data_IF_383202604140
#
_entry.id   IF_383202604140
#
_cell.length_a   1.000
_cell.length_b   1.000
_cell.length_c   1.000
_cell.angle_alpha   90.00
_cell.angle_beta   90.00
_cell.angle_gamma   90.00
#
_symmetry.space_group_name_H-M   'P 1'
#
loop_
_entity.id
_entity.type
_entity.pdbx_description
1 polymer ?
#
# COMPACT_ATOMS: atom_id res chain seq x y z
N UNK A 1 14.73 2.82 -57.61
CA UNK A 1 13.91 2.05 -57.45
C UNK A 1 13.40 0.72 -57.55
N UNK A 2 13.58 -0.06 -56.67
CA UNK A 2 13.48 -1.22 -56.84
C UNK A 2 11.68 -1.82 -56.85
N UNK A 3 11.04 -1.87 -57.66
CA UNK A 3 9.95 -2.70 -57.73
C UNK A 3 10.03 -4.46 -57.15
N UNK A 4 9.72 -4.64 -56.34
CA UNK A 4 9.78 -6.00 -55.82
C UNK A 4 9.24 -6.16 -54.35
N UNK A 5 8.05 -6.42 -54.35
CA UNK A 5 7.30 -6.86 -53.18
C UNK A 5 5.58 -6.55 -53.42
N UNK A 6 4.90 -7.22 -54.60
CA UNK A 6 3.60 -7.27 -54.51
C UNK A 6 2.96 -8.59 -54.91
N UNK A 7 2.04 -8.57 -53.77
CA UNK A 7 1.55 -10.01 -53.59
C UNK A 7 -0.17 -9.80 -53.73
N UNK A 8 -0.07 -10.61 -55.08
CA UNK A 8 -1.64 -10.80 -55.63
C UNK A 8 -2.37 -11.54 -54.93
N UNK A 9 -3.60 -11.09 -54.80
CA UNK A 9 -4.84 -11.90 -54.26
C UNK A 9 -5.81 -11.94 -55.87
N UNK A 10 -6.80 -13.32 -55.77
CA UNK A 10 -7.07 -13.15 -57.05
C UNK A 10 -8.81 -13.22 -56.25
N UNK A 11 -9.50 -12.55 -57.29
CA UNK A 11 -10.86 -12.35 -57.18
C UNK A 11 -11.83 -13.36 -56.78
N UNK A 12 -12.78 -12.40 -56.03
CA UNK A 12 -14.05 -13.57 -56.01
C UNK A 12 -15.16 -12.20 -57.02
N UNK A 13 -15.47 -13.72 -57.63
CA UNK A 13 -16.87 -12.70 -58.64
C UNK A 13 -18.12 -12.49 -58.07
N UNK A 14 -18.98 -11.69 -57.10
CA UNK A 14 -20.23 -11.68 -57.33
C UNK A 14 -20.72 -11.28 -58.33
N UNK A 15 -21.90 -12.11 -58.85
CA UNK A 15 -22.61 -11.85 -60.14
C UNK A 15 -23.36 -10.45 -60.04
N UNK A 16 -23.74 -9.53 -61.02
CA UNK A 16 -24.74 -8.17 -61.51
C UNK A 16 -24.46 -7.38 -60.16
N UNK A 17 -23.56 -6.12 -59.97
CA UNK A 17 -23.59 -4.83 -60.14
C UNK A 17 -22.24 -4.26 -60.90
N UNK A 18 -22.15 -3.19 -61.81
CA UNK A 18 -21.35 -2.57 -62.19
C UNK A 18 -20.95 -1.70 -61.64
N UNK A 19 -20.03 -1.28 -60.64
CA UNK A 19 -19.23 -0.63 -60.48
C UNK A 19 -17.62 -0.32 -59.78
N UNK A 20 -16.97 -0.02 -60.76
CA UNK A 20 -15.61 -0.62 -60.78
C UNK A 20 -14.91 0.95 -59.89
N UNK A 21 -14.86 0.28 -58.29
CA UNK A 21 -13.95 1.01 -57.55
C UNK A 21 -12.63 -0.19 -57.13
N UNK A 22 -11.52 0.37 -57.83
CA UNK A 22 -10.43 -0.06 -57.54
C UNK A 22 -9.67 0.80 -56.27
N UNK A 23 -9.99 0.08 -55.22
CA UNK A 23 -9.67 0.18 -53.62
C UNK A 23 -8.37 -0.76 -53.83
N UNK A 24 -7.05 0.04 -54.03
CA UNK A 24 -5.81 -0.47 -53.79
C UNK A 24 -6.04 -0.39 -52.00
N UNK A 25 -5.88 -1.48 -50.99
CA UNK A 25 -5.52 -1.52 -49.98
C UNK A 25 -3.70 -1.89 -50.00
N UNK A 26 -3.23 -0.90 -49.76
CA UNK A 26 -1.43 -0.93 -49.86
C UNK A 26 -1.59 -0.74 -48.26
N UNK A 27 -1.17 -2.15 -47.58
CA UNK A 27 -0.94 -2.77 -46.33
C UNK A 27 0.84 -1.60 -46.70
N UNK A 28 1.04 -1.12 -46.23
CA UNK A 28 2.86 -0.32 -46.12
C UNK A 28 3.16 -1.28 -45.10
N UNK A 29 3.62 -2.17 -45.00
CA UNK A 29 4.68 -2.48 -43.85
C UNK A 29 5.37 -1.66 -43.10
N UNK A 30 5.25 -1.09 -42.05
CA UNK A 30 6.54 0.04 -41.56
C UNK A 30 7.82 -0.74 -41.78
N UNK A 31 8.50 0.58 -42.05
CA UNK A 31 10.26 -0.07 -41.97
C UNK A 31 10.64 -0.69 -40.30
N UNK A 32 11.10 -1.98 -40.47
CA UNK A 32 11.40 -2.38 -39.54
C UNK A 32 13.00 -1.62 -39.10
N UNK A 33 13.23 -0.61 -37.87
CA UNK A 33 13.93 -0.49 -37.78
C UNK A 33 14.99 -1.46 -36.68
N UNK A 34 16.13 -0.81 -36.05
CA UNK A 34 16.59 -0.92 -35.14
C UNK A 34 17.61 -0.12 -34.53
N UNK A 35 17.50 -0.33 -33.16
CA UNK A 35 18.43 1.09 -32.17
C UNK A 35 19.06 0.45 -31.38
N UNK A 36 20.46 1.06 -30.50
CA UNK A 36 20.73 0.26 -29.61
C UNK A 36 21.07 1.53 -28.76
N UNK A 37 20.75 0.97 -26.96
CA UNK A 37 20.76 1.59 -26.33
C UNK A 37 21.71 1.18 -25.17
N UNK A 38 22.72 2.39 -24.65
CA UNK A 38 23.65 2.24 -23.63
C UNK A 38 23.35 2.26 -22.52
N UNK A 39 23.76 1.36 -22.11
CA UNK A 39 23.41 1.20 -20.08
C UNK A 39 24.92 1.43 -19.47
N UNK A 40 25.57 2.21 -19.91
CA UNK A 40 26.88 2.34 -19.23
C UNK A 40 27.03 2.61 -17.98
N UNK A 41 26.20 3.30 -17.43
CA UNK A 41 26.60 3.99 -16.02
C UNK A 41 25.43 3.37 -15.58
N UNK A 42 24.96 2.16 -15.57
CA UNK A 42 24.12 1.77 -14.66
C UNK A 42 24.17 0.22 -14.25
N UNK A 43 24.05 -0.53 -13.54
CA UNK A 43 24.37 -1.71 -12.62
C UNK A 43 22.97 -2.54 -13.35
N UNK A 44 23.50 -2.95 -15.12
CA UNK A 44 22.27 -3.34 -15.45
C UNK A 44 21.94 -4.90 -14.59
N UNK A 45 22.42 -5.67 -13.74
CA UNK A 45 22.00 -6.80 -13.18
C UNK A 45 21.13 -5.97 -12.38
N UNK A 46 21.10 -5.34 -11.79
CA UNK A 46 20.19 -4.84 -10.47
C UNK A 46 19.41 -3.67 -11.20
N UNK A 47 19.66 -2.93 -12.76
CA UNK A 47 18.03 -2.65 -13.58
C UNK A 47 17.38 -3.36 -13.75
N UNK A 48 17.75 -4.59 -14.72
CA UNK A 48 17.12 -5.77 -15.22
C UNK A 48 16.27 -6.92 -13.97
N UNK A 49 17.08 -6.34 -12.51
CA UNK A 49 16.70 -7.46 -11.22
C UNK A 49 17.52 -9.26 -11.79
N UNK A 50 17.21 -9.70 -10.78
CA UNK A 50 17.80 -11.23 -10.50
C UNK A 50 16.82 -12.01 -12.22
N UNK A 51 17.68 -12.63 -12.67
CA UNK A 51 17.58 -12.97 -14.03
C UNK A 51 16.48 -12.46 -14.96
N UNK A 52 16.75 -11.17 -14.82
CA UNK A 52 16.37 -10.04 -16.14
C UNK A 52 14.79 -10.29 -15.60
N UNK A 53 13.93 -10.54 -15.00
CA UNK A 53 12.81 -10.08 -14.38
C UNK A 53 11.97 -9.06 -14.91
N UNK A 54 13.02 -8.06 -14.59
CA UNK A 54 12.12 -6.49 -15.09
C UNK A 54 12.28 -6.49 -16.62
N UNK A 55 13.00 -7.01 -17.29
CA UNK A 55 13.63 -7.00 -18.78
C UNK A 55 12.10 -7.63 -19.20
N UNK A 56 12.05 -8.94 -18.74
CA UNK A 56 11.11 -10.17 -19.27
C UNK A 56 9.64 -9.23 -19.22
N UNK A 57 9.02 -8.47 -17.89
CA UNK A 57 7.93 -8.28 -17.73
C UNK A 57 7.81 -6.33 -18.92
N UNK A 58 9.01 -6.08 -19.16
CA UNK A 58 9.30 -4.74 -20.00
C UNK A 58 8.95 -5.27 -21.31
N UNK A 59 9.26 -6.51 -22.10
CA UNK A 59 8.75 -7.17 -22.98
C UNK A 59 7.57 -7.67 -23.04
N UNK A 60 6.79 -8.18 -22.35
CA UNK A 60 5.33 -8.55 -22.27
C UNK A 60 4.47 -6.85 -22.39
N UNK A 61 5.28 -5.89 -22.00
CA UNK A 61 4.56 -4.51 -21.83
C UNK A 61 4.90 -3.44 -23.54
N UNK A 62 5.79 -4.16 -24.26
CA UNK A 62 6.18 -4.23 -25.68
C UNK A 62 6.01 -5.23 -26.65
N UNK A 63 4.59 -6.09 -26.90
CA UNK A 63 4.88 -6.76 -27.65
C UNK A 63 5.16 -6.74 -29.47
N UNK A 64 5.32 -5.64 -29.69
CA UNK A 64 6.07 -5.32 -31.01
C UNK A 64 7.19 -5.38 -30.93
N UNK A 65 7.85 -5.06 -30.11
CA UNK A 65 9.05 -5.01 -30.45
C UNK A 65 10.13 -5.96 -29.49
N UNK A 66 10.87 -6.49 -30.61
CA UNK A 66 12.30 -7.83 -30.28
C UNK A 66 13.27 -6.66 -29.47
N UNK A 67 13.10 -7.14 -27.56
CA UNK A 67 13.93 -6.24 -26.92
C UNK A 67 15.48 -7.60 -26.57
N UNK A 68 16.60 -7.24 -26.51
CA UNK A 68 17.33 -8.53 -26.82
C UNK A 68 18.86 -7.37 -25.87
N UNK A 69 18.73 -7.47 -24.68
CA UNK A 69 20.12 -7.49 -23.35
C UNK A 69 21.05 -8.01 -24.01
N UNK A 70 22.22 -7.23 -23.86
CA UNK A 70 23.82 -8.04 -23.86
C UNK A 70 24.82 -7.45 -23.02
N UNK A 71 24.44 -7.73 -21.89
CA UNK A 71 25.63 -6.97 -20.76
C UNK A 71 25.10 -5.16 -20.41
N UNK A 72 26.25 -4.12 -20.85
CA UNK A 72 25.14 -2.94 -20.44
C UNK A 72 24.59 -2.19 -21.90
N UNK A 73 24.26 -3.16 -23.23
CA UNK A 73 23.90 -2.82 -24.11
C UNK A 73 22.52 -3.28 -24.00
N UNK A 74 21.24 -2.77 -24.77
CA UNK A 74 19.85 -3.12 -25.23
C UNK A 74 20.01 -2.56 -26.48
N UNK A 75 19.19 -3.64 -27.26
CA UNK A 75 18.94 -3.55 -28.37
C UNK A 75 17.51 -3.72 -29.33
N UNK A 76 17.02 -2.38 -29.13
CA UNK A 76 15.52 -2.74 -29.95
C UNK A 76 15.05 -2.81 -31.06
N UNK A 77 14.28 -3.55 -31.72
CA UNK A 77 14.11 -3.97 -33.22
C UNK A 77 12.21 -3.56 -33.27
N UNK A 78 11.90 -3.28 -34.42
CA UNK A 78 10.49 -2.88 -34.46
C UNK A 78 10.67 -1.50 -35.27
N UNK A 79 9.09 -1.01 -35.37
CA UNK A 79 8.84 0.25 -35.70
C UNK A 79 9.11 1.33 -35.49
N UNK A 80 9.79 2.22 -36.02
CA UNK A 80 10.22 3.69 -35.80
C UNK A 80 9.15 4.43 -34.63
N UNK A 81 8.26 4.22 -34.48
CA UNK A 81 7.13 4.54 -34.05
C UNK A 81 7.13 3.62 -32.56
N UNK A 82 7.15 2.79 -32.59
CA UNK A 82 6.99 1.60 -31.23
C UNK A 82 8.29 1.82 -30.35
N UNK A 83 9.55 2.52 -31.64
CA UNK A 83 10.92 2.69 -30.43
C UNK A 83 11.14 3.97 -30.18
N UNK A 84 10.63 4.67 -30.49
CA UNK A 84 10.62 6.31 -29.78
C UNK A 84 9.84 5.86 -28.88
N UNK A 85 8.75 5.45 -28.49
CA UNK A 85 7.99 5.52 -27.53
C UNK A 85 8.66 4.69 -26.56
N UNK A 86 9.62 3.62 -27.21
CA UNK A 86 10.11 3.01 -26.03
C UNK A 86 10.96 3.49 -25.08
N UNK A 87 12.00 4.10 -26.32
CA UNK A 87 12.64 5.09 -25.66
C UNK A 87 12.50 6.38 -24.68
N UNK A 88 11.11 6.90 -24.64
CA UNK A 88 10.71 7.50 -23.81
C UNK A 88 10.69 6.92 -22.34
N UNK A 89 9.90 5.71 -22.32
CA UNK A 89 9.88 4.95 -21.48
C UNK A 89 11.25 4.56 -20.79
N UNK A 90 12.08 4.06 -21.13
CA UNK A 90 13.43 3.63 -20.85
C UNK A 90 14.13 4.52 -20.06
N UNK A 91 13.97 6.02 -20.87
CA UNK A 91 14.67 6.88 -20.37
C UNK A 91 14.22 7.19 -18.68
N UNK A 92 12.55 7.19 -18.54
CA UNK A 92 11.93 7.14 -17.50
C UNK A 92 12.67 6.31 -16.70
N UNK A 93 12.22 5.06 -16.77
CA UNK A 93 12.85 4.29 -15.81
C UNK A 93 14.37 4.10 -15.33
N UNK A 94 15.33 4.91 -16.60
CA UNK A 94 16.36 5.24 -16.17
C UNK A 94 16.91 6.07 -15.06
N UNK A 95 15.95 7.64 -15.29
CA UNK A 95 15.85 8.64 -14.45
C UNK A 95 15.26 8.37 -13.04
N UNK A 96 14.41 7.38 -12.86
CA UNK A 96 13.83 7.01 -11.82
C UNK A 96 15.02 5.62 -10.71
N UNK A 97 15.63 4.93 -11.50
CA UNK A 97 16.83 4.12 -11.39
C UNK A 97 18.01 5.14 -10.34
N UNK A 98 18.32 5.85 -11.29
CA UNK A 98 19.39 6.79 -10.45
C UNK A 98 18.83 7.45 -9.27
N UNK A 99 17.86 7.64 -9.28
CA UNK A 99 16.93 8.15 -7.86
C UNK A 99 17.10 7.09 -6.77
N UNK A 100 16.35 5.95 -7.25
CA UNK A 100 15.96 5.14 -6.36
C UNK A 100 16.94 4.12 -5.96
N UNK A 101 17.56 3.34 -6.93
CA UNK A 101 18.53 2.37 -7.07
C UNK A 101 18.19 1.04 -7.39
N UNK A 102 16.89 1.02 -7.74
CA UNK A 102 16.07 -0.22 -8.18
C UNK A 102 14.85 -0.01 -8.92
N UNK A 103 14.10 -1.30 -9.85
CA UNK A 103 13.03 -0.69 -10.39
C UNK A 103 12.19 -1.97 -9.75
N UNK A 104 10.86 -2.15 -10.30
CA UNK A 104 9.86 -2.77 -9.72
C UNK A 104 8.90 -2.70 -11.06
N UNK A 105 7.66 -4.20 -10.91
CA UNK A 105 6.77 -4.27 -11.63
C UNK A 105 6.03 -2.99 -11.49
N UNK A 106 5.47 -2.32 -10.42
CA UNK A 106 4.42 -1.42 -10.14
C UNK A 106 5.14 -0.17 -10.56
N UNK A 107 6.30 0.11 -10.60
CA UNK A 107 6.87 1.52 -10.97
C UNK A 107 7.27 1.44 -12.42
N UNK A 108 7.19 0.24 -13.18
CA UNK A 108 7.51 0.34 -14.65
C UNK A 108 6.14 0.56 -15.24
N UNK A 109 4.73 0.11 -13.88
CA UNK A 109 3.14 -0.24 -14.47
C UNK A 109 2.67 1.51 -14.67
N UNK A 110 3.48 1.93 -13.52
CA UNK A 110 3.26 3.51 -13.47
C UNK A 110 3.94 4.43 -14.48
N UNK A 111 5.05 4.31 -15.35
CA UNK A 111 5.63 4.73 -15.67
C UNK A 111 5.05 4.86 -17.31
N UNK A 112 4.41 3.55 -17.32
CA UNK A 112 3.54 3.57 -18.62
C UNK A 112 2.44 3.96 -18.61
N UNK A 113 1.34 3.94 -17.81
CA UNK A 113 0.08 4.53 -17.50
C UNK A 113 0.51 5.90 -17.36
N UNK A 114 1.10 6.67 -16.98
CA UNK A 114 1.75 8.47 -16.92
C UNK A 114 2.20 8.49 -18.55
N UNK A 115 2.08 7.91 -19.49
CA UNK A 115 3.10 8.58 -20.99
C UNK A 115 4.26 9.01 -20.76
N UNK A 116 4.75 8.35 -19.84
CA UNK A 116 6.35 8.13 -20.00
C UNK A 116 6.94 9.37 -18.56
N UNK A 117 5.87 9.86 -18.28
CA UNK A 117 6.79 10.92 -16.96
C UNK A 117 7.15 9.91 -15.86
N UNK A 118 8.11 10.11 -15.04
CA UNK A 118 8.96 9.63 -14.53
C UNK A 118 8.01 9.34 -13.46
N UNK A 119 8.16 8.70 -12.37
CA UNK A 119 6.93 8.75 -11.32
C UNK A 119 7.97 9.69 -10.22
N UNK A 120 7.27 10.95 -9.86
CA UNK A 120 8.24 10.94 -9.07
C UNK A 120 9.00 10.35 -7.87
N UNK A 121 9.99 10.49 -8.23
CA UNK A 121 10.69 9.27 -6.76
C UNK A 121 10.39 9.96 -5.45
N UNK A 122 9.70 8.68 -4.87
CA UNK A 122 9.09 8.14 -4.07
C UNK A 122 10.16 8.82 -2.85
N UNK A 123 10.09 10.08 -2.18
CA UNK A 123 10.65 10.52 -1.51
C UNK A 123 11.20 9.49 -0.54
N UNK A 124 12.32 8.90 0.02
CA UNK A 124 12.59 7.87 0.90
C UNK A 124 11.84 8.29 1.92
N UNK A 125 11.48 9.14 2.65
CA UNK A 125 10.49 10.04 3.41
C UNK A 125 9.25 9.66 3.55
N UNK A 126 8.79 8.69 2.32
CA UNK A 126 7.18 9.02 2.38
C UNK A 126 7.12 7.03 2.34
N UNK A 127 8.38 6.20 2.15
CA UNK A 127 7.99 4.92 2.47
C UNK A 127 8.26 4.72 4.31
N UNK A 128 7.36 4.08 4.78
CA UNK A 128 7.80 3.77 6.10
C UNK A 128 7.80 2.31 6.47
N UNK A 129 7.81 1.42 5.37
CA UNK A 129 8.26 0.23 5.87
C UNK A 129 8.76 -0.22 4.35
N UNK A 130 9.51 -1.51 4.05
CA UNK A 130 9.74 -2.33 3.24
C UNK A 130 9.26 -3.62 3.72
N UNK A 131 8.51 -3.88 3.62
CA UNK A 131 7.42 -4.83 3.37
C UNK A 131 7.89 -6.30 2.71
N UNK A 132 6.93 -7.56 2.75
CA UNK A 132 7.58 -8.31 1.97
C UNK A 132 7.49 -8.97 0.93
N UNK A 133 8.06 -9.57 0.19
CA UNK A 133 8.11 -9.71 -1.20
C UNK A 133 7.95 -7.87 -2.32
N UNK A 134 9.09 -7.14 -1.44
CA UNK A 134 9.15 -5.94 -2.30
C UNK A 134 8.07 -5.10 -1.81
N UNK A 135 6.87 -5.11 -1.06
CA UNK A 135 6.02 -4.13 -0.84
C UNK A 135 6.84 -3.43 -0.22
N UNK A 136 6.01 -1.54 -0.81
CA UNK A 136 6.24 -0.45 -0.20
C UNK A 136 5.53 0.04 0.58
N UNK A 137 5.32 0.07 1.82
CA UNK A 137 4.24 0.29 2.83
C UNK A 137 4.65 2.19 2.87
N UNK A 138 3.62 2.54 2.40
CA UNK A 138 3.75 4.52 2.86
C UNK A 138 2.69 5.33 3.10
N UNK A 139 2.53 6.19 3.38
CA UNK A 139 1.30 7.04 3.73
C UNK A 139 0.78 7.43 2.37
N UNK A 140 -0.73 7.09 1.70
CA UNK A 140 -0.70 7.17 0.35
C UNK A 140 -2.05 8.52 0.95
N UNK A 141 -2.51 9.01 1.64
CA UNK A 141 -3.04 10.36 1.86
C UNK A 141 -2.77 11.54 2.20
N UNK A 142 -2.85 12.59 2.16
CA UNK A 142 -2.81 13.64 2.76
C UNK A 142 -2.95 12.99 4.41
N UNK A 143 -3.97 12.84 5.10
CA UNK A 143 -4.53 12.65 6.53
C UNK A 143 -3.51 11.75 6.86
N UNK A 144 -3.20 10.42 6.34
CA UNK A 144 -2.01 9.50 6.40
C UNK A 144 -0.66 10.05 6.65
N UNK A 145 -0.19 10.73 5.81
CA UNK A 145 0.87 11.62 6.19
C UNK A 145 1.46 12.67 7.60
N UNK A 146 -0.01 13.13 7.73
CA UNK A 146 -0.11 14.47 9.25
C UNK A 146 -0.05 13.52 10.11
N UNK A 147 -0.71 11.97 10.20
CA UNK A 147 -0.51 10.61 11.00
C UNK A 147 0.75 10.50 11.14
N UNK A 148 1.30 10.60 10.43
CA UNK A 148 2.92 10.44 10.31
C UNK A 148 3.83 11.20 10.99
N UNK A 149 3.51 12.78 10.74
CA UNK A 149 4.49 13.49 10.96
C UNK A 149 4.21 14.02 12.41
N UNK A 150 2.73 13.75 12.95
CA UNK A 150 2.28 14.03 14.03
C UNK A 150 2.92 12.68 15.45
N UNK A 151 2.97 11.73 14.69
CA UNK A 151 3.83 10.73 15.73
C UNK A 151 5.29 10.94 15.92
N UNK A 152 5.72 11.56 15.02
CA UNK A 152 7.40 11.98 15.02
C UNK A 152 7.48 13.02 16.58
N UNK A 153 6.57 14.16 16.18
CA UNK A 153 6.85 15.03 17.06
C UNK A 153 5.84 14.66 18.58
N UNK A 154 5.00 13.91 18.52
CA UNK A 154 3.68 13.67 19.78
C UNK A 154 4.77 12.49 20.31
N UNK A 155 4.26 12.12 21.78
CA UNK A 155 4.30 11.02 22.63
C UNK A 155 3.03 9.77 22.27
N UNK A 156 2.07 10.84 22.45
CA UNK A 156 0.67 10.58 22.01
C UNK A 156 -0.10 10.84 21.07
N UNK A 157 -0.77 9.86 20.41
CA UNK A 157 -1.21 10.45 18.62
C UNK A 157 -3.05 9.82 18.85
N UNK A 158 -3.95 10.21 18.59
CA UNK A 158 -5.09 9.54 18.37
C UNK A 158 -5.43 9.77 16.96
N UNK A 159 -5.18 8.50 16.38
CA UNK A 159 -5.93 8.56 14.79
C UNK A 159 -7.33 8.08 15.06
N UNK A 160 -8.27 9.05 14.32
CA UNK A 160 -9.17 8.96 14.32
C UNK A 160 -10.22 8.98 13.28
N UNK A 161 -10.85 8.18 12.46
CA UNK A 161 -11.74 8.48 11.03
C UNK A 161 -12.44 7.02 10.85
N UNK A 162 -12.82 7.19 9.92
CA UNK A 162 -14.35 5.76 9.15
C UNK A 162 -13.26 4.69 9.24
N UNK A 163 -13.72 3.37 9.00
CA UNK A 163 -13.28 2.22 8.94
C UNK A 163 -12.68 2.04 7.09
N UNK A 164 -11.34 1.45 6.73
CA UNK A 164 -10.26 1.47 5.66
C UNK A 164 -9.73 2.75 4.98
N UNK A 165 -9.68 3.49 6.27
CA UNK A 165 -8.94 5.42 6.04
C UNK A 165 -7.11 4.30 6.32
N UNK A 166 -7.27 2.87 6.82
CA UNK A 166 -5.49 2.87 7.21
C UNK A 166 -4.78 3.24 8.43
N UNK A 167 -6.03 3.53 9.62
CA UNK A 167 -5.45 4.16 10.91
C UNK A 167 -4.48 3.53 11.36
N UNK A 168 -4.56 1.83 11.43
CA UNK A 168 -4.33 0.66 12.37
C UNK A 168 -3.08 0.34 11.41
N UNK A 169 -2.85 -0.18 10.00
CA UNK A 169 -1.98 -0.55 9.55
C UNK A 169 -1.17 0.71 8.94
N UNK A 170 -1.25 2.17 9.16
CA UNK A 170 -0.28 3.10 9.34
C UNK A 170 0.76 3.09 10.69
N UNK A 171 0.04 3.01 11.66
CA UNK A 171 -0.04 3.00 12.82
C UNK A 171 0.97 1.76 13.34
N UNK A 172 0.75 0.22 12.69
CA UNK A 172 1.48 -1.06 12.93
C UNK A 172 3.11 -0.37 11.95
N UNK A 173 3.17 0.35 10.69
CA UNK A 173 3.61 0.47 9.91
C UNK A 173 4.89 1.44 10.55
N UNK A 174 4.33 2.63 11.39
CA UNK A 174 5.15 3.40 11.96
C UNK A 174 5.89 2.74 12.84
N UNK A 175 5.23 1.55 14.08
CA UNK A 175 5.61 1.03 15.14
C UNK A 175 7.31 0.24 14.39
N UNK A 176 6.91 -0.61 13.30
CA UNK A 176 7.54 -1.34 12.46
C UNK A 176 8.83 -0.81 12.23
N UNK A 177 8.78 0.44 11.50
CA UNK A 177 9.93 1.40 11.31
C UNK A 177 10.38 2.04 12.78
N UNK A 178 10.14 2.36 13.67
CA UNK A 178 10.63 2.50 14.98
C UNK A 178 11.70 1.44 15.74
N UNK A 179 10.92 -0.23 15.53
CA UNK A 179 12.02 -0.90 15.62
C UNK A 179 13.12 -1.26 15.15
N UNK A 180 12.36 -1.45 13.50
CA UNK A 180 14.08 -1.94 12.88
C UNK A 180 14.87 -0.25 12.84
N UNK A 181 14.49 1.28 13.39
CA UNK A 181 15.56 1.87 13.77
C UNK A 181 16.38 2.24 14.82
N UNK A 182 15.33 0.98 15.96
CA UNK A 182 16.29 0.98 17.05
C UNK A 182 15.93 1.78 18.26
N UNK A 183 14.73 2.65 17.76
CA UNK A 183 14.62 3.82 18.57
C UNK A 183 13.80 3.49 19.86
N UNK A 184 12.96 2.12 19.66
CA UNK A 184 11.99 1.31 20.86
C UNK A 184 12.45 0.24 20.65
N UNK A 185 12.20 -0.20 21.48
CA UNK A 185 12.85 -2.16 22.35
C UNK A 185 11.42 -3.23 21.72
N UNK A 186 10.74 -2.65 21.64
CA UNK A 186 9.24 -3.66 22.16
C UNK A 186 7.91 -2.68 21.03
N UNK A 187 7.58 -3.73 20.37
CA UNK A 187 5.72 -3.32 20.30
C UNK A 187 4.96 -4.07 21.18
N UNK A 188 3.89 -3.59 21.17
CA UNK A 188 2.46 -3.89 21.84
C UNK A 188 1.44 -3.11 21.41
N UNK A 189 0.82 -4.13 20.92
CA UNK A 189 -0.52 -4.10 20.10
C UNK A 189 -1.58 -4.76 20.72
N UNK A 190 -2.78 -3.51 21.29
CA UNK A 190 -3.84 -4.10 21.79
C UNK A 190 -5.65 -3.45 21.63
N UNK A 191 -6.27 -4.12 21.90
CA UNK A 191 -7.97 -3.73 21.87
C UNK A 191 -8.29 -4.20 22.47
N UNK A 192 -9.64 -3.46 22.77
CA UNK A 192 -10.76 -3.89 23.45
C UNK A 192 -11.39 -4.87 23.29
N UNK A 193 -11.63 -5.74 24.28
CA UNK A 193 -12.30 -7.07 24.06
C UNK A 193 -13.71 -6.83 24.46
N UNK A 194 -14.92 -5.97 23.01
CA UNK A 194 -15.72 -6.36 23.18
C UNK A 194 -17.03 -7.72 23.00
N UNK A 195 -17.42 -7.80 23.53
CA UNK A 195 -18.55 -8.82 23.05
C UNK A 195 -19.44 -7.90 22.33
N UNK A 196 -19.23 -8.54 20.86
CA UNK A 196 -20.08 -8.28 19.67
C UNK A 196 -21.47 -8.73 20.05
N UNK A 197 -21.99 -9.27 21.15
CA UNK A 197 -23.10 -9.96 21.14
C UNK A 197 -23.24 -11.70 21.44
N UNK A 198 -21.80 -11.86 21.01
CA UNK A 198 -21.78 -12.83 21.48
C UNK A 198 -20.87 -13.40 22.45
N UNK A 199 -21.72 -14.28 23.71
CA UNK A 199 -20.76 -14.12 25.21
C UNK A 199 -19.20 -14.86 24.81
N UNK A 200 -18.13 -14.53 24.89
CA UNK A 200 -16.86 -14.77 24.91
C UNK A 200 -17.11 -16.27 25.88
N UNK A 201 -17.77 -16.64 26.73
CA UNK A 201 -18.45 -17.62 27.39
C UNK A 201 -18.27 -18.59 26.95
N UNK A 202 -18.86 -18.84 25.69
CA UNK A 202 -19.45 -19.78 25.07
C UNK A 202 -18.23 -20.64 23.76
N UNK A 203 -17.38 -19.90 23.61
CA UNK A 203 -16.11 -20.56 22.78
C UNK A 203 -15.42 -21.34 23.69
N UNK A 204 -15.03 -22.39 22.58
CA UNK A 204 -14.14 -23.84 23.31
C UNK A 204 -13.03 -22.95 23.72
N UNK A 205 -11.66 -23.06 24.53
CA UNK A 205 -10.51 -23.09 24.40
C UNK A 205 -9.92 -22.03 25.55
N UNK A 206 -8.97 -21.67 25.97
CA UNK A 206 -8.58 -20.46 26.64
C UNK A 206 -8.74 -18.86 26.34
N UNK A 207 -8.82 -18.06 27.29
CA UNK A 207 -9.23 -16.53 27.00
C UNK A 207 -8.14 -16.28 25.77
N UNK A 208 -7.49 -16.72 25.13
CA UNK A 208 -5.94 -16.36 24.49
C UNK A 208 -7.02 -16.75 22.87
N UNK A 209 -7.39 -17.82 23.12
CA UNK A 209 -8.11 -18.67 22.12
C UNK A 209 -8.96 -18.01 21.33
N UNK A 210 -9.75 -17.73 22.59
CA UNK A 210 -11.03 -16.77 22.18
C UNK A 210 -10.96 -15.72 21.87
N UNK A 211 -9.87 -15.10 21.93
CA UNK A 211 -9.44 -13.18 21.92
C UNK A 211 -8.73 -13.25 20.23
N UNK A 212 -7.78 -14.60 19.95
CA UNK A 212 -7.09 -14.42 18.79
C UNK A 212 -7.90 -13.97 17.05
N UNK A 213 -9.03 -14.37 16.99
CA UNK A 213 -10.19 -13.97 15.84
C UNK A 213 -10.59 -12.58 15.91
N UNK A 214 -10.18 -11.84 16.75
CA UNK A 214 -10.35 -10.19 16.90
C UNK A 214 -8.88 -9.55 17.02
N UNK A 215 -7.88 -10.48 16.99
CA UNK A 215 -6.40 -9.61 17.10
C UNK A 215 -5.86 -10.04 15.50
N UNK A 216 -6.64 -10.75 14.94
CA UNK A 216 -6.35 -10.83 13.05
C UNK A 216 -5.59 -10.21 12.79
N UNK A 217 -6.51 -8.82 12.29
CA UNK A 217 -6.06 -7.64 11.50
C UNK A 217 -4.63 -6.77 11.99
N UNK A 218 -4.14 -6.79 13.41
CA UNK A 218 -3.04 -6.64 13.34
C UNK A 218 -2.06 -7.74 13.28
N UNK A 219 -2.11 -8.74 13.45
CA UNK A 219 -1.21 -10.25 12.94
C UNK A 219 -1.23 -9.90 11.38
N UNK A 220 -2.34 -10.00 10.56
CA UNK A 220 -1.70 -9.46 9.51
C UNK A 220 -1.29 -8.27 8.96
N UNK A 221 -1.28 -7.34 9.43
CA UNK A 221 -0.64 -5.95 9.58
C UNK A 221 1.05 -6.13 9.36
N UNK A 222 1.22 -7.14 10.35
CA UNK A 222 2.33 -7.54 11.15
C UNK A 222 3.24 -7.91 9.91
N UNK A 223 2.50 -9.47 9.64
CA UNK A 223 2.99 -10.25 8.10
C UNK A 223 3.42 -9.66 6.82
N UNK A 224 2.42 -8.51 6.45
CA UNK A 224 2.96 -8.02 5.52
C UNK A 224 4.52 -6.97 5.62
N UNK A 225 4.67 -6.86 6.77
CA UNK A 225 5.29 -6.04 6.95
C UNK A 225 7.35 -6.53 7.91
N UNK A 226 6.60 -7.51 8.12
CA UNK A 226 8.10 -8.47 8.79
C UNK A 226 8.49 -9.71 8.26
N UNK A 227 9.64 -10.05 8.09
CA UNK A 227 9.60 -11.81 7.04
C UNK A 227 9.13 -12.88 8.34
N UNK A 228 8.31 -13.54 7.78
CA UNK A 228 7.91 -14.69 9.15
C UNK A 228 8.79 -15.11 9.62
N UNK A 229 9.79 -15.52 9.35
CA UNK A 229 10.83 -16.45 10.62
C UNK A 229 10.94 -15.16 11.58
N UNK A 230 11.46 -13.74 10.89
CA UNK A 230 11.42 -12.71 12.35
C UNK A 230 10.68 -12.05 13.03
N UNK A 231 9.42 -12.48 12.75
CA UNK A 231 8.05 -12.10 13.16
C UNK A 231 8.17 -13.53 14.36
N UNK A 232 8.11 -14.78 13.88
CA UNK A 232 8.25 -15.71 14.95
C UNK A 232 9.29 -15.36 16.07
N UNK A 233 10.26 -14.93 15.60
CA UNK A 233 11.58 -14.59 16.76
C UNK A 233 10.90 -13.81 17.59
N UNK A 234 10.60 -12.75 17.31
CA UNK A 234 9.95 -11.60 17.73
C UNK A 234 8.92 -11.66 18.38
N UNK A 235 8.11 -12.70 18.44
CA UNK A 235 7.32 -12.93 19.25
C UNK A 235 7.48 -14.31 20.86
N UNK A 236 8.79 -15.22 20.57
CA UNK A 236 9.17 -15.87 21.46
C UNK A 236 10.33 -15.19 22.61
N UNK A 237 11.00 -13.90 21.98
CA UNK A 237 11.55 -13.14 23.01
C UNK A 237 10.40 -11.68 23.13
N UNK A 238 9.17 -11.59 22.98
CA UNK A 238 8.37 -10.52 23.26
C UNK A 238 8.40 -9.29 23.19
N UNK A 239 9.38 -9.47 21.88
CA UNK A 239 9.73 -7.77 20.91
C UNK A 239 8.74 -7.59 20.78
N UNK A 240 7.67 -8.20 19.99
CA UNK A 240 6.12 -7.96 19.97
C UNK A 240 5.60 -8.67 20.74
N UNK A 241 4.36 -8.28 20.83
CA UNK A 241 3.13 -8.37 21.95
C UNK A 241 1.58 -8.08 21.74
N UNK A 242 1.13 -8.93 21.41
CA UNK A 242 -0.70 -8.78 20.94
C UNK A 242 -0.90 -9.28 22.36
N UNK A 243 -2.09 -8.59 22.71
CA UNK A 243 -2.54 -8.81 24.16
C UNK A 243 -4.05 -8.09 24.34
N UNK A 244 -5.00 -8.69 24.90
CA UNK A 244 -5.92 -7.57 25.06
C UNK A 244 -5.69 -6.59 26.28
N UNK A 245 -6.72 -5.19 26.34
CA UNK A 245 -6.37 -4.20 26.77
C UNK A 245 -6.27 -4.60 28.33
N UNK A 246 -7.26 -5.15 28.86
CA UNK A 246 -7.40 -5.57 29.76
C UNK A 246 -5.68 -5.85 31.17
N UNK A 247 -5.17 -6.97 30.11
CA UNK A 247 -3.56 -7.37 30.53
C UNK A 247 -2.93 -5.98 30.54
N UNK A 248 -2.88 -4.63 30.17
CA UNK A 248 -2.03 -3.92 30.34
C UNK A 248 -2.05 -3.20 31.90
N UNK A 249 -3.15 -3.41 32.43
CA UNK A 249 -3.36 -3.37 33.75
C UNK A 249 -2.02 -3.49 34.90
N UNK A 250 -1.87 -2.32 35.76
CA UNK A 250 -0.69 -2.45 36.40
C UNK A 250 0.68 -2.41 35.93
N UNK A 251 0.81 -2.74 34.65
CA UNK A 251 2.12 -2.35 33.64
C UNK A 251 2.64 -0.65 33.79
N UNK A 252 4.11 -0.75 33.34
CA UNK A 252 4.70 0.13 32.96
C UNK A 252 5.24 -0.37 31.62
N UNK A 253 4.94 0.97 30.92
CA UNK A 253 5.29 0.33 29.47
C UNK A 253 6.53 1.49 28.73
N UNK A 254 7.42 0.50 29.58
CA UNK A 254 8.66 1.94 28.77
C UNK A 254 9.31 0.91 27.38
N UNK A 255 10.47 2.18 26.72
CA UNK A 255 10.89 2.14 24.86
C UNK A 255 10.40 1.02 24.76
N UNK A 256 8.69 1.71 24.38
CA UNK A 256 7.92 0.87 23.64
C UNK A 256 7.13 1.62 22.66
N UNK A 257 6.70 1.08 21.65
CA UNK A 257 5.65 1.74 20.87
C UNK A 257 4.21 0.92 20.98
N UNK A 258 2.98 1.74 21.38
CA UNK A 258 2.03 0.90 22.19
C UNK A 258 1.15 1.60 21.15
N UNK A 259 -0.02 0.61 20.51
CA UNK A 259 -1.06 1.02 19.59
C UNK A 259 -2.10 -0.12 20.29
N UNK A 260 -3.39 0.97 20.81
CA UNK A 260 -4.49 0.87 21.18
C UNK A 260 -5.31 0.86 19.87
N UNK A 261 -6.05 -0.24 19.47
CA UNK A 261 -6.93 -0.31 18.31
C UNK A 261 -8.58 -0.54 18.53
N UNK A 262 -9.31 -0.21 17.63
CA UNK A 262 -10.55 0.03 17.95
C UNK A 262 -10.55 0.91 19.38
N UNK A 263 -10.21 1.72 19.60
CA UNK A 263 -10.10 2.83 21.19
C UNK A 263 -11.55 2.89 21.47
N UNK A 264 -12.61 3.05 20.07
CA UNK A 264 -14.16 3.45 20.51
C UNK A 264 -14.89 2.42 21.49
N UNK A 265 -14.34 1.50 21.14
CA UNK A 265 -15.01 0.22 22.19
C UNK A 265 -13.82 0.38 23.67
N UNK A 266 -13.42 1.00 23.94
CA UNK A 266 -13.08 1.07 25.14
C UNK A 266 -13.79 2.19 26.33
N UNK A 267 -14.46 2.06 27.46
CA UNK A 267 -14.77 2.84 28.59
C UNK A 267 -14.14 3.86 28.90
N UNK A 268 -14.52 4.92 29.44
CA UNK A 268 -13.62 5.95 30.00
C UNK A 268 -12.63 5.10 31.21
N UNK A 269 -12.84 4.08 31.91
CA UNK A 269 -11.86 3.68 32.60
C UNK A 269 -10.80 2.77 32.03
N UNK A 270 -11.29 2.59 31.19
CA UNK A 270 -9.88 1.17 30.29
C UNK A 270 -9.24 2.43 29.87
N UNK A 271 -9.49 2.93 28.80
CA UNK A 271 -9.03 4.38 28.02
C UNK A 271 -7.79 5.02 29.05
N UNK A 272 -8.62 5.40 30.50
CA UNK A 272 -7.35 6.45 30.92
C UNK A 272 -6.63 5.23 32.03
N UNK A 273 -6.95 3.74 32.36
CA UNK A 273 -5.94 2.95 33.04
C UNK A 273 -5.01 2.75 31.61
N UNK A 274 -5.23 2.27 30.26
CA UNK A 274 -4.29 2.45 29.54
C UNK A 274 -3.25 3.22 29.40
N UNK A 275 -4.10 4.92 29.20
CA UNK A 275 -3.09 5.80 28.81
C UNK A 275 -2.10 6.16 29.88
N UNK A 276 -2.44 6.04 30.91
CA UNK A 276 -1.60 6.11 32.37
C UNK A 276 -0.58 5.08 32.34
N UNK A 277 -0.31 4.24 31.58
CA UNK A 277 0.65 3.12 31.52
C UNK A 277 2.28 3.49 30.41
N UNK A 278 1.79 4.65 29.85
CA UNK A 278 3.13 5.43 29.13
C UNK A 278 4.04 5.48 30.45
N UNK A 279 5.41 4.79 30.13
CA UNK A 279 6.59 5.15 30.27
C UNK A 279 7.55 5.47 29.72
N UNK A 280 8.59 5.62 29.98
CA UNK A 280 9.82 5.94 29.46
C UNK A 280 10.29 6.04 27.98
N UNK A 281 10.56 6.93 27.17
CA UNK A 281 10.73 6.69 25.49
C UNK A 281 9.55 5.96 25.24
N UNK A 282 8.22 6.08 25.43
CA UNK A 282 7.32 5.05 24.66
C UNK A 282 6.51 6.32 23.82
N UNK A 283 5.96 5.78 22.84
CA UNK A 283 4.92 5.82 21.82
C UNK A 283 3.72 5.33 21.66
N UNK A 284 2.87 6.18 22.20
CA UNK A 284 1.47 6.08 21.97
C UNK A 284 0.56 5.94 20.75
N UNK A 285 -0.32 4.99 20.29
CA UNK A 285 -1.09 5.47 18.94
C UNK A 285 -2.53 4.59 19.64
N UNK A 286 -3.13 5.94 19.16
CA UNK A 286 -4.27 5.13 19.55
C UNK A 286 -5.56 5.18 18.30
N UNK A 287 -5.93 4.56 17.77
CA UNK A 287 -6.82 4.22 16.22
C UNK A 287 -8.38 4.18 17.08
N UNK A 288 -9.11 4.49 16.20
CA UNK A 288 -10.54 4.29 16.33
C UNK A 288 -11.84 4.90 15.52
N UNK A 289 -12.67 4.11 15.60
CA UNK A 289 -13.81 5.19 15.02
C UNK A 289 -15.36 5.73 15.54
N UNK A 290 -15.52 6.69 15.94
CA UNK A 290 -16.33 7.33 16.34
C UNK A 290 -17.69 6.71 16.18
N UNK A 291 -17.90 6.54 14.92
CA UNK A 291 -19.09 6.29 14.34
C UNK A 291 -19.50 4.36 14.51
N UNK A 292 -18.92 3.54 15.05
CA UNK A 292 -18.49 2.12 15.20
C UNK A 292 -18.58 1.82 17.03
N UNK A 293 -19.51 2.36 17.63
CA UNK A 293 -19.42 2.31 19.10
C UNK A 293 -20.31 1.23 19.25
N UNK A 294 -19.41 -0.22 19.40
CA UNK A 294 -20.35 -1.36 19.81
C UNK A 294 -20.85 -1.80 21.43
N UNK A 295 -20.00 -0.53 22.56
CA UNK A 295 -20.27 -0.11 23.66
C UNK A 295 -21.77 -0.61 24.08
N UNK A 296 -22.13 -1.62 25.05
CA UNK A 296 -23.56 -1.23 25.52
C UNK A 296 -24.17 -0.05 26.10
N UNK A 297 -25.25 0.18 25.44
CA UNK A 297 -26.04 1.76 25.52
C UNK A 297 -26.04 2.85 26.98
N UNK A 298 -25.98 1.98 28.20
CA UNK A 298 -25.48 2.40 29.43
C UNK A 298 -23.65 2.81 29.74
N UNK A 299 -22.65 2.33 28.52
CA UNK A 299 -21.46 2.97 29.05
C UNK A 299 -21.09 3.95 27.87
N UNK A 300 -20.21 5.07 28.23
CA UNK A 300 -19.76 5.95 27.09
C UNK A 300 -18.55 5.47 26.55
N UNK A 301 -18.35 5.71 25.51
CA UNK A 301 -16.79 5.71 24.91
C UNK A 301 -16.11 6.26 24.89
N UNK A 302 -14.91 5.97 25.84
CA UNK A 302 -13.71 6.63 26.48
C UNK A 302 -12.92 7.41 25.35
N UNK A 303 -13.03 6.93 24.12
CA UNK A 303 -12.18 7.78 22.76
C UNK A 303 -13.09 9.09 22.94
N UNK A 304 -13.94 9.02 22.99
CA UNK A 304 -15.35 9.96 22.57
C UNK A 304 -14.76 11.53 24.12
N UNK A 305 -14.74 10.95 25.04
CA UNK A 305 -14.24 11.95 26.15
C UNK A 305 -12.92 12.50 26.56
N UNK A 306 -12.00 11.35 25.83
CA UNK A 306 -10.70 11.65 25.38
C UNK A 306 -10.32 13.02 24.79
N UNK A 307 -11.42 12.76 23.44
CA UNK A 307 -10.55 14.07 22.54
C UNK A 307 -11.34 15.37 23.02
N UNK A 308 -12.35 15.25 24.30
CA UNK A 308 -12.46 16.61 24.68
C UNK A 308 -11.57 17.09 25.65
N UNK A 309 -10.84 16.04 26.85
CA UNK A 309 -10.61 16.57 27.73
C UNK A 309 -9.14 16.35 27.79
N UNK A 310 -8.50 15.85 26.80
CA UNK A 310 -7.24 15.67 26.41
C UNK A 310 -6.65 16.68 25.24
N UNK A 311 -7.55 17.40 24.58
CA UNK A 311 -7.46 18.38 23.23
C UNK A 311 -6.38 19.25 23.83
N UNK A 312 -5.34 19.84 23.39
CA UNK A 312 -4.76 21.24 23.75
C UNK A 312 -3.55 21.09 24.56
N UNK A 313 -3.18 19.43 25.05
CA UNK A 313 -2.35 18.77 25.87
C UNK A 313 -0.99 19.01 25.05
N UNK A 314 0.05 19.45 25.56
CA UNK A 314 1.54 19.23 25.18
C UNK A 314 1.72 17.57 24.76
N UNK A 315 2.35 17.11 23.58
CA UNK A 315 2.71 16.02 23.38
C UNK A 315 1.49 15.05 23.16
N UNK A 316 0.23 15.58 23.25
CA UNK A 316 -0.60 14.35 22.31
C UNK A 316 -1.25 15.16 21.42
N UNK A 317 -1.67 14.56 20.43
CA UNK A 317 -2.25 15.22 19.09
C UNK A 317 -3.34 14.08 18.62
N UNK A 318 -4.39 15.20 17.87
CA UNK A 318 -5.61 14.35 16.99
C UNK A 318 -5.78 14.59 15.76
N UNK A 319 -5.16 13.38 15.16
CA UNK A 319 -5.51 13.44 13.32
C UNK A 319 -6.83 12.68 13.08
N UNK A 320 -7.82 13.76 12.40
CA UNK A 320 -8.76 13.26 11.84
C UNK A 320 -8.66 12.78 10.33
N UNK A 321 -8.53 11.38 10.42
CA UNK A 321 -9.12 10.51 8.49
C UNK A 321 -10.57 10.87 8.66
N UNK A 322 -11.18 11.24 7.07
CA UNK A 322 -11.89 11.09 6.48
C UNK A 322 -12.43 10.30 5.30
N UNK A 323 -13.54 10.27 4.49
CA UNK A 323 -13.82 9.29 3.38
C UNK A 323 -13.09 9.38 2.18
N UNK A 324 -12.14 10.34 2.36
CA UNK A 324 -11.42 11.01 1.31
C UNK A 324 -9.74 10.20 1.17
N UNK A 325 -9.54 9.31 2.52
CA UNK A 325 -8.59 8.46 2.90
C UNK A 325 -8.99 7.26 2.70
N UNK A 326 -9.93 6.71 2.63
CA UNK A 326 -10.60 5.34 2.59
C UNK A 326 -10.20 4.24 1.48
N UNK A 327 -8.79 3.98 1.39
CA UNK A 327 -8.66 2.91 0.33
C UNK A 327 -9.13 1.50 0.34
N UNK A 328 -9.81 1.43 -0.63
CA UNK A 328 -10.94 -0.07 -1.17
C UNK A 328 -11.40 -0.07 -2.62
N UNK A 329 -11.49 -1.17 -2.67
CA UNK A 329 -11.68 -1.75 -4.31
C UNK A 329 -12.75 -1.25 -4.64
N UNK A 330 -12.94 -0.63 -5.17
CA UNK A 330 -14.12 0.33 -6.44
C UNK A 330 -15.18 -0.46 -5.82
N UNK A 331 -15.73 -2.09 -5.94
CA UNK A 331 -17.26 -1.90 -5.82
C UNK A 331 -17.96 -2.21 -4.31
N UNK A 332 -16.58 -2.15 -3.39
CA UNK A 332 -16.59 -2.16 -1.88
C UNK A 332 -17.40 -0.99 -1.80
N UNK A 333 -17.19 0.28 -2.01
CA UNK A 333 -17.19 1.54 -2.12
C UNK A 333 -18.72 2.11 -2.88
N UNK A 334 -18.86 1.07 -3.61
CA UNK A 334 -20.15 1.19 -4.47
C UNK A 334 -20.97 0.72 -3.78
N UNK A 335 -20.90 -0.71 -2.95
CA UNK A 335 -21.93 -1.77 -2.24
C UNK A 335 -22.09 -0.31 -0.77
N UNK A 336 -20.98 0.61 -0.59
CA UNK A 336 -21.56 1.03 1.21
C UNK A 336 -22.50 1.88 0.15
N UNK A 337 -22.21 2.76 -0.24
CA UNK A 337 -23.48 3.66 -0.88
C UNK A 337 -24.59 3.41 -1.06
N UNK A 338 -25.05 2.23 -1.48
CA UNK A 338 -26.30 1.24 -1.79
C UNK A 338 -26.67 0.77 -0.32
N UNK A 339 -25.86 0.84 0.46
CA UNK A 339 -26.85 0.48 1.79
C UNK A 339 -26.75 1.76 2.66
N UNK A 340 -26.33 2.53 2.54
CA UNK A 340 -26.33 4.20 2.92
C UNK A 340 -27.47 4.95 1.92
N UNK A 341 -28.12 4.37 0.99
CA UNK A 341 -29.51 4.78 0.59
C UNK A 341 -28.89 5.49 -1.19
N UNK A 342 -27.55 6.25 -1.01
CA UNK A 342 -27.03 7.23 -2.13
C UNK A 342 -27.56 6.12 -3.44
N UNK A 343 -28.34 6.69 -4.26
CA UNK A 343 -28.78 6.17 -5.94
C UNK A 343 -27.68 6.02 -6.29
N UNK A 344 -27.50 5.16 -7.27
CA UNK A 344 -26.21 4.64 -8.11
C UNK A 344 -25.66 5.72 -9.02
N UNK A 345 -24.58 6.14 -8.64
CA UNK A 345 -23.95 6.72 -10.14
C UNK A 345 -24.03 6.09 -11.30
N UNK A 346 -24.79 6.31 -12.20
CA UNK A 346 -25.13 5.55 -13.71
C UNK A 346 -23.46 6.26 -14.38
N UNK A 347 -22.75 5.85 -14.66
CA UNK A 347 -21.73 6.45 -15.19
C UNK A 347 -22.18 6.43 -16.78
N UNK A 348 -22.58 8.26 -16.90
CA UNK A 348 -22.87 8.23 -18.48
C UNK A 348 -21.32 8.03 -19.36
#
# INVERSE_FOLDING_TARGET
MNLQNYVFFPNFQFSNFNFHFFSYFCIMEEPITEKIFSLEEIDYTRFWGDNDKILDFVRILFPKLKLIARGDMLKAVGSAEDIDHFDGKLQAMKTYYDKVGRLNENVIMQIFENGGSTPEAETNEEILVHGRNGLLIKARTPNQKRLVEAVKENDMVFAIGPAGTGKTYTAVALAVRALKNKEIRRIILTRPAVEAGENLGFLPGDLRDKLDPYLQPLYDALRDMIPQQKLLSYWEDNTIEIAPLAFMRGRTLDNAFVILDEAQNATSSQLKMFLTRMGRNAKFVITGDITQIDLPRHQQSGLVQAMHILDGINGISFINLDNSDVIRHKLVTKIIRAYDGEPPQVLT
#
